data_IF_545156411382
#
_entry.id   IF_545156411382
#
_cell.length_a   1.000
_cell.length_b   1.000
_cell.length_c   1.000
_cell.angle_alpha   90.00
_cell.angle_beta   90.00
_cell.angle_gamma   90.00
#
_symmetry.space_group_name_H-M   'P 1'
#
loop_
_entity.id
_entity.type
_entity.pdbx_description
1 polymer ?
#
# COMPACT_ATOMS: atom_id res chain seq x y z
N UNK A 1 24.07 -20.25 16.20
CA UNK A 1 22.42 -20.26 15.19
C UNK A 1 21.92 -21.62 15.28
N UNK A 2 20.71 -21.50 15.80
CA UNK A 2 20.38 -23.10 16.43
C UNK A 2 19.54 -23.42 14.74
N UNK A 3 19.74 -25.02 14.28
CA UNK A 3 19.17 -25.39 13.10
C UNK A 3 17.60 -25.42 13.18
N UNK A 4 16.88 -25.27 14.34
CA UNK A 4 15.45 -24.40 14.58
C UNK A 4 15.51 -23.15 13.63
N UNK A 5 16.02 -22.44 13.92
CA UNK A 5 16.33 -20.83 13.32
C UNK A 5 15.58 -20.61 12.03
N UNK A 6 16.46 -21.86 11.21
CA UNK A 6 16.43 -21.47 9.79
C UNK A 6 15.35 -22.21 9.07
N UNK A 7 14.75 -23.25 9.74
CA UNK A 7 13.13 -23.75 9.40
C UNK A 7 12.35 -22.98 9.84
N UNK A 8 12.40 -21.55 10.35
CA UNK A 8 11.27 -20.60 10.86
C UNK A 8 11.37 -19.99 9.39
N UNK A 9 12.68 -19.02 8.87
CA UNK A 9 13.03 -18.16 8.25
C UNK A 9 12.32 -18.62 7.02
N UNK A 10 12.50 -20.18 6.39
CA UNK A 10 12.22 -20.43 5.75
C UNK A 10 10.45 -20.96 5.09
N UNK A 11 9.66 -21.32 6.92
CA UNK A 11 8.62 -21.08 6.32
C UNK A 11 7.93 -19.98 5.77
N UNK A 12 8.16 -19.26 6.44
CA UNK A 12 8.16 -17.76 5.92
C UNK A 12 8.09 -16.74 5.01
N UNK A 13 9.49 -17.25 4.26
CA UNK A 13 9.74 -16.82 2.87
C UNK A 13 9.05 -18.15 1.77
N UNK A 14 8.40 -19.30 2.27
CA UNK A 14 7.02 -19.91 1.63
C UNK A 14 6.00 -19.08 1.76
N UNK A 15 5.74 -18.48 2.97
CA UNK A 15 4.36 -17.76 3.06
C UNK A 15 4.13 -16.90 2.13
N UNK A 16 5.68 -16.05 1.74
CA UNK A 16 5.44 -15.05 1.13
C UNK A 16 5.83 -15.69 -0.46
N UNK A 17 6.06 -16.45 -0.66
CA UNK A 17 6.33 -16.81 -2.06
C UNK A 17 4.46 -17.91 -2.72
N UNK A 18 3.67 -18.15 -1.93
CA UNK A 18 2.44 -19.07 -1.98
C UNK A 18 1.46 -17.66 -2.33
N UNK A 19 1.11 -16.72 -2.65
CA UNK A 19 0.34 -15.30 -2.43
C UNK A 19 0.69 -15.56 -3.78
N UNK A 20 1.42 -15.92 -5.22
CA UNK A 20 1.76 -15.56 -6.25
C UNK A 20 1.83 -16.52 -7.22
N UNK A 21 0.84 -17.60 -7.14
CA UNK A 21 0.46 -18.37 -8.28
C UNK A 21 -1.06 -17.86 -8.64
N UNK A 22 -0.89 -17.05 -9.21
CA UNK A 22 -2.34 -16.68 -9.94
C UNK A 22 -2.06 -17.98 -11.24
N UNK A 23 -3.43 -18.79 -10.80
CA UNK A 23 -3.63 -19.37 -12.38
C UNK A 23 -4.40 -18.64 -13.36
N UNK A 24 -4.03 -18.61 -14.19
CA UNK A 24 -4.39 -17.78 -15.43
C UNK A 24 -4.37 -18.69 -16.71
N UNK A 25 -5.30 -19.22 -17.59
CA UNK A 25 -5.62 -19.42 -18.22
C UNK A 25 -5.97 -18.74 -19.09
N UNK A 26 -5.71 -18.44 -20.23
CA UNK A 26 -6.63 -17.21 -21.11
C UNK A 26 -5.34 -17.47 -22.53
N UNK A 27 -5.61 -18.39 -23.26
CA UNK A 27 -5.02 -18.49 -24.80
C UNK A 27 -4.01 -18.08 -25.22
N UNK A 28 -3.18 -19.10 -26.10
CA UNK A 28 -1.99 -19.02 -26.07
C UNK A 28 -1.28 -18.23 -27.42
N UNK A 29 -0.81 -17.39 -27.14
CA UNK A 29 0.03 -16.62 -28.38
C UNK A 29 1.22 -18.10 -28.93
N UNK A 30 1.57 -17.48 -29.90
CA UNK A 30 2.92 -18.16 -30.64
C UNK A 30 4.14 -18.02 -29.98
N UNK A 31 4.39 -19.15 -29.65
CA UNK A 31 5.80 -19.49 -29.26
C UNK A 31 6.82 -18.12 -29.86
N UNK A 32 6.73 -17.51 -28.75
CA UNK A 32 8.40 -16.98 -28.62
C UNK A 32 9.35 -17.84 -27.70
N UNK A 33 9.90 -18.33 -28.20
CA UNK A 33 11.47 -19.40 -27.21
C UNK A 33 11.74 -18.63 -26.30
N UNK A 34 11.09 -18.45 -25.33
CA UNK A 34 12.06 -17.51 -24.12
C UNK A 34 12.83 -18.86 -23.87
N UNK A 35 14.32 -18.15 -23.49
CA UNK A 35 15.15 -19.18 -23.11
C UNK A 35 14.74 -19.93 -22.08
N UNK A 36 14.87 -21.41 -21.98
CA UNK A 36 14.77 -22.33 -20.61
C UNK A 36 15.01 -21.63 -19.12
N UNK A 37 14.73 -21.43 -18.77
CA UNK A 37 14.84 -20.94 -16.95
C UNK A 37 16.04 -22.16 -16.74
N UNK A 38 17.49 -21.82 -16.66
CA UNK A 38 18.25 -22.24 -15.99
C UNK A 38 17.63 -23.38 -14.42
N UNK A 39 17.75 -24.14 -14.43
CA UNK A 39 18.15 -24.92 -12.86
C UNK A 39 19.25 -24.63 -12.38
N UNK A 40 19.16 -24.77 -11.00
CA UNK A 40 20.88 -24.38 -10.14
C UNK A 40 20.81 -25.42 -9.42
N UNK A 41 21.72 -26.36 -9.48
CA UNK A 41 22.27 -27.84 -8.69
C UNK A 41 22.83 -27.13 -7.70
N UNK A 42 22.08 -27.59 -6.46
CA UNK A 42 22.49 -27.10 -5.01
C UNK A 42 23.97 -27.08 -4.35
N UNK A 43 24.95 -27.94 -5.25
CA UNK A 43 26.25 -27.80 -5.38
C UNK A 43 26.71 -26.53 -5.85
N UNK A 44 25.52 -25.60 -6.75
CA UNK A 44 26.44 -24.76 -7.26
C UNK A 44 26.17 -22.88 -6.75
N UNK A 45 25.33 -23.55 -5.21
CA UNK A 45 25.09 -22.47 -4.53
C UNK A 45 26.67 -21.96 -3.98
N UNK A 46 26.55 -21.35 -3.39
CA UNK A 46 27.98 -20.81 -2.61
C UNK A 46 27.72 -21.52 -0.90
N UNK A 47 28.75 -21.89 -0.47
CA UNK A 47 28.66 -22.49 0.93
C UNK A 47 27.57 -21.56 2.15
N UNK A 48 27.60 -20.09 1.86
CA UNK A 48 27.23 -19.21 2.62
C UNK A 48 25.42 -19.25 2.03
N UNK A 49 25.58 -19.42 1.08
CA UNK A 49 23.56 -19.71 0.41
C UNK A 49 23.22 -21.05 0.89
N UNK A 50 24.02 -22.45 0.81
CA UNK A 50 23.64 -23.54 1.01
C UNK A 50 23.42 -23.28 3.13
N UNK A 51 24.16 -22.71 3.58
CA UNK A 51 23.81 -22.38 4.93
C UNK A 51 22.68 -22.05 5.42
N UNK A 52 22.14 -21.02 4.63
CA UNK A 52 21.44 -20.62 4.23
C UNK A 52 19.72 -21.04 4.34
N UNK A 53 20.08 -21.98 3.32
CA UNK A 53 18.98 -22.60 2.40
C UNK A 53 18.97 -23.93 3.08
N UNK A 54 20.04 -24.54 3.97
CA UNK A 54 20.36 -25.72 4.26
C UNK A 54 18.72 -26.40 4.33
N UNK A 55 17.81 -26.38 5.20
CA UNK A 55 16.57 -26.94 5.38
C UNK A 55 15.63 -27.45 4.27
N UNK A 56 15.81 -26.65 3.23
CA UNK A 56 15.14 -26.72 1.58
C UNK A 56 16.08 -28.22 1.03
N UNK A 57 17.62 -28.34 1.38
CA UNK A 57 18.42 -29.48 0.84
C UNK A 57 17.58 -30.62 -0.31
N UNK A 58 16.46 -30.87 0.65
CA UNK A 58 16.07 -32.28 0.32
C UNK A 58 14.81 -32.15 -0.77
N UNK A 59 14.42 -30.95 -1.26
CA UNK A 59 13.34 -30.56 -1.88
C UNK A 59 14.00 -29.52 -2.93
N UNK A 60 14.97 -29.36 -2.60
CA UNK A 60 15.33 -28.26 -3.54
C UNK A 60 15.17 -28.30 -5.39
N UNK A 61 15.51 -29.88 -5.42
CA UNK A 61 15.39 -30.17 -6.90
C UNK A 61 14.52 -30.38 -7.59
N UNK A 62 13.32 -30.21 -6.62
CA UNK A 62 12.05 -30.36 -7.00
C UNK A 62 11.32 -28.58 -7.03
N UNK A 63 11.87 -27.75 -6.57
CA UNK A 63 11.54 -26.42 -7.22
C UNK A 63 11.50 -26.37 -8.32
N UNK A 64 10.62 -25.41 -9.21
CA UNK A 64 10.31 -24.68 -10.48
C UNK A 64 11.83 -23.66 -9.83
N UNK A 65 12.61 -23.74 -11.62
CA UNK A 65 13.63 -22.88 -11.95
C UNK A 65 13.45 -21.19 -10.95
N UNK A 66 12.70 -20.80 -11.03
CA UNK A 66 12.33 -19.55 -11.15
C UNK A 66 12.20 -19.49 -9.51
N UNK A 67 11.63 -20.22 -9.06
CA UNK A 67 11.82 -20.26 -7.28
C UNK A 67 13.32 -20.59 -6.64
N UNK A 68 13.75 -21.60 -7.51
CA UNK A 68 15.25 -21.91 -6.92
C UNK A 68 15.64 -20.51 -7.17
N UNK A 69 15.69 -19.59 -8.24
CA UNK A 69 16.74 -18.13 -8.31
C UNK A 69 16.33 -17.11 -7.12
N UNK A 70 14.86 -17.32 -7.08
CA UNK A 70 14.64 -16.78 -5.83
C UNK A 70 15.07 -16.83 -4.37
N UNK A 71 14.92 -17.97 -4.28
CA UNK A 71 15.66 -18.46 -2.53
C UNK A 71 17.23 -18.10 -2.74
N UNK A 72 18.03 -18.35 -3.93
CA UNK A 72 19.08 -17.49 -3.71
C UNK A 72 19.17 -16.32 -3.73
N UNK A 73 18.60 -15.38 -4.39
CA UNK A 73 18.36 -13.89 -4.47
C UNK A 73 18.20 -13.62 -2.71
N UNK A 74 17.53 -14.33 -2.16
CA UNK A 74 17.18 -14.05 -0.95
C UNK A 74 18.06 -14.18 0.16
N UNK A 75 18.61 -15.60 -0.08
CA UNK A 75 19.97 -15.70 0.74
C UNK A 75 21.07 -15.30 0.44
N UNK A 76 21.53 -14.79 -0.72
CA UNK A 76 22.37 -13.53 -1.52
C UNK A 76 21.96 -12.18 -0.32
N UNK A 77 20.65 -11.67 -0.51
CA UNK A 77 20.30 -10.19 0.28
C UNK A 77 20.61 -10.35 1.74
N UNK A 78 20.66 -11.54 2.62
CA UNK A 78 20.27 -12.19 3.78
C UNK A 78 21.72 -11.97 4.25
N UNK A 79 22.55 -12.48 3.24
CA UNK A 79 24.39 -12.35 3.81
C UNK A 79 24.99 -10.97 3.92
N UNK A 80 24.08 -10.67 2.52
CA UNK A 80 24.17 -8.82 1.96
C UNK A 80 23.82 -7.61 3.35
N UNK A 81 22.92 -8.08 4.15
CA UNK A 81 21.85 -7.52 5.19
C UNK A 81 23.01 -6.91 6.57
N UNK A 82 22.89 -5.73 6.55
CA UNK A 82 23.94 -5.11 7.85
C UNK A 82 23.02 -5.77 9.25
N UNK A 83 23.85 -5.55 10.34
CA UNK A 83 23.17 -6.48 11.44
C UNK A 83 22.16 -6.19 12.33
N UNK A 84 21.83 -4.77 11.78
CA UNK A 84 20.87 -4.29 12.40
C UNK A 84 19.22 -4.83 11.51
N UNK A 85 19.87 -4.58 10.30
CA UNK A 85 18.52 -5.26 8.94
C UNK A 85 18.20 -6.32 9.77
N UNK A 86 18.94 -7.72 9.82
CA UNK A 86 19.15 -9.05 10.30
C UNK A 86 18.19 -9.07 11.70
N UNK A 87 18.41 -8.12 12.57
CA UNK A 87 17.74 -8.08 13.82
C UNK A 87 16.23 -7.88 13.38
N UNK A 88 15.86 -6.79 12.51
CA UNK A 88 14.65 -6.20 11.91
C UNK A 88 13.75 -7.48 11.56
N UNK A 89 14.74 -8.00 10.72
CA UNK A 89 14.36 -9.16 9.74
C UNK A 89 13.51 -10.50 10.70
N UNK A 90 14.73 -10.52 12.18
CA UNK A 90 14.47 -12.03 12.79
C UNK A 90 13.02 -11.31 13.55
N UNK A 91 13.33 -10.69 14.38
CA UNK A 91 11.79 -9.67 14.87
C UNK A 91 10.43 -9.45 14.14
N UNK A 92 10.46 -10.04 12.94
CA UNK A 92 9.42 -9.92 11.76
C UNK A 92 8.93 -11.34 11.66
N UNK A 93 9.84 -12.44 11.36
CA UNK A 93 10.10 -13.63 11.18
C UNK A 93 9.41 -14.15 12.70
N UNK A 94 9.59 -13.77 13.84
CA UNK A 94 9.33 -14.16 15.13
C UNK A 94 7.81 -13.84 15.57
N UNK A 95 7.04 -12.91 15.23
CA UNK A 95 5.84 -11.86 15.03
C UNK A 95 5.00 -13.25 13.96
N UNK A 96 5.54 -13.17 12.70
CA UNK A 96 4.80 -14.25 11.80
C UNK A 96 4.31 -15.74 12.47
N UNK A 97 6.08 -15.97 13.05
CA UNK A 97 5.89 -17.12 13.74
C UNK A 97 4.53 -17.57 15.10
N UNK A 98 4.49 -16.32 15.67
CA UNK A 98 3.18 -16.26 16.81
C UNK A 98 1.68 -16.24 16.45
N UNK A 99 2.06 -15.96 14.72
CA UNK A 99 0.49 -16.13 14.38
C UNK A 99 -0.29 -17.21 14.17
N UNK A 100 -1.56 -17.40 14.44
CA UNK A 100 -2.33 -18.57 15.10
C UNK A 100 -2.43 -18.70 13.40
N UNK A 101 -2.90 -20.18 12.84
CA UNK A 101 -4.13 -20.25 11.52
C UNK A 101 -4.34 -19.07 10.99
N UNK A 102 -5.50 -18.86 11.99
CA UNK A 102 -6.65 -18.49 11.70
C UNK A 102 -6.48 -16.70 11.28
N UNK A 103 -5.33 -16.13 11.58
CA UNK A 103 -4.62 -15.01 11.89
C UNK A 103 -3.21 -14.83 10.36
N UNK A 104 -3.13 -16.09 10.44
CA UNK A 104 -2.31 -16.18 8.69
C UNK A 104 -3.41 -16.20 7.54
N UNK A 105 -4.50 -16.77 7.76
CA UNK A 105 -5.48 -16.43 6.88
C UNK A 105 -6.17 -15.24 6.57
N UNK A 106 -6.38 -14.61 7.49
CA UNK A 106 -7.25 -13.19 7.33
C UNK A 106 -6.30 -12.53 7.29
N UNK A 107 -4.50 -12.58 7.42
CA UNK A 107 -3.51 -11.56 6.47
C UNK A 107 -3.47 -11.84 5.21
N UNK A 108 -3.52 -13.25 4.81
CA UNK A 108 -3.50 -13.68 3.15
C UNK A 108 -4.45 -13.30 2.71
N UNK A 109 -5.71 -12.87 3.24
CA UNK A 109 -6.83 -12.56 2.53
C UNK A 109 -6.88 -10.82 2.00
N UNK A 110 -6.32 -10.22 3.26
CA UNK A 110 -6.39 -8.86 3.43
C UNK A 110 -5.02 -8.42 1.99
N UNK A 111 -3.91 -9.06 2.28
CA UNK A 111 -3.01 -9.19 0.77
C UNK A 111 -3.07 -8.91 -0.37
N UNK A 112 -4.37 -10.67 -0.26
CA UNK A 112 -4.94 -10.98 -1.98
C UNK A 112 -5.95 -9.49 -2.65
N UNK A 113 -6.62 -9.12 -1.39
CA UNK A 113 -7.53 -7.45 -1.64
C UNK A 113 -7.01 -6.63 -2.46
N UNK A 114 -5.65 -6.38 -1.58
CA UNK A 114 -4.78 -4.90 -1.40
C UNK A 114 -4.02 -5.70 -2.92
N UNK A 115 -3.41 -6.42 -3.26
CA UNK A 115 -2.57 -7.28 -4.51
C UNK A 115 -3.71 -6.93 -5.73
N UNK A 116 -5.21 -7.00 -5.66
CA UNK A 116 -6.47 -6.95 -7.08
C UNK A 116 -6.36 -5.17 -6.73
N UNK A 117 -6.44 -4.58 -6.01
CA UNK A 117 -6.18 -2.67 -6.11
C UNK A 117 -5.31 -2.40 -6.96
N UNK A 118 -5.68 -1.06 -7.90
CA UNK A 118 -4.62 -0.78 -8.95
C UNK A 118 -3.64 -0.09 -8.12
N UNK A 119 -2.44 -0.07 -9.40
CA UNK A 119 -1.29 0.14 -8.54
C UNK A 119 -1.63 1.59 -8.21
N UNK A 120 -2.46 2.63 -8.41
CA UNK A 120 -2.65 4.40 -8.52
C UNK A 120 -3.24 3.78 -6.69
N UNK A 121 -4.09 3.00 -6.35
CA UNK A 121 -4.93 2.37 -5.31
C UNK A 121 -3.80 1.86 -4.20
N UNK A 122 -3.11 0.73 -4.86
CA UNK A 122 -2.29 0.62 -3.93
C UNK A 122 -0.57 1.48 -3.20
N UNK A 123 -0.87 2.26 -4.24
CA UNK A 123 0.48 3.49 -4.05
C UNK A 123 -0.29 4.28 -2.85
N UNK A 124 -1.76 4.90 -3.04
CA UNK A 124 -2.35 5.74 -1.90
C UNK A 124 -2.62 4.62 -0.56
N UNK A 125 -2.71 3.37 -0.86
CA UNK A 125 -2.61 2.99 0.43
C UNK A 125 -1.11 2.68 1.14
N UNK A 126 -0.01 2.74 0.61
CA UNK A 126 1.33 2.81 1.06
C UNK A 126 1.63 3.71 1.84
N UNK A 127 1.15 4.74 1.46
CA UNK A 127 1.35 6.63 1.24
C UNK A 127 0.46 6.42 3.19
N UNK A 128 -0.46 6.47 3.08
CA UNK A 128 -1.16 6.08 3.85
C UNK A 128 -0.86 5.46 5.04
N UNK A 129 -0.16 4.49 5.17
CA UNK A 129 0.18 3.75 6.35
C UNK A 129 1.47 4.02 6.58
N UNK A 130 2.08 4.79 5.82
CA UNK A 130 3.59 5.48 6.13
C UNK A 130 3.07 6.31 7.25
N UNK A 131 2.31 7.12 6.38
CA UNK A 131 2.15 8.41 7.68
C UNK A 131 1.43 7.62 9.08
N UNK A 132 0.46 6.82 9.31
CA UNK A 132 0.38 6.41 10.22
C UNK A 132 1.41 6.00 10.87
N UNK A 133 2.35 5.27 10.52
CA UNK A 133 3.34 4.95 11.27
C UNK A 133 4.44 5.88 11.67
N UNK A 134 4.13 7.13 11.07
CA UNK A 134 4.89 8.18 11.22
C UNK A 134 4.55 9.00 12.45
N UNK A 135 3.27 8.72 13.03
CA UNK A 135 2.17 9.54 13.92
C UNK A 135 3.18 9.21 15.41
N UNK A 136 2.77 9.62 16.80
CA UNK A 136 3.57 9.27 17.22
C UNK A 136 2.40 8.18 18.33
N UNK A 137 3.37 6.96 18.89
CA UNK A 137 2.72 5.98 19.35
C UNK A 137 0.92 6.17 20.28
N UNK A 138 0.47 7.31 20.97
CA UNK A 138 -0.66 7.72 21.50
C UNK A 138 -1.63 7.59 20.65
N UNK A 139 -1.32 8.49 19.32
CA UNK A 139 -2.42 8.95 18.62
C UNK A 139 -2.44 7.77 17.65
N UNK A 140 -1.50 6.80 17.45
CA UNK A 140 -1.86 5.35 16.68
C UNK A 140 -2.42 4.48 17.33
N UNK A 141 -2.28 4.30 18.86
CA UNK A 141 -3.38 3.85 20.11
C UNK A 141 -4.96 4.41 19.92
N UNK A 142 -5.00 5.69 19.59
CA UNK A 142 -6.14 6.43 19.71
C UNK A 142 -6.71 6.15 17.99
N UNK A 143 -6.04 6.43 17.16
CA UNK A 143 -6.64 5.93 15.93
C UNK A 143 -7.22 4.39 15.73
N UNK A 144 -6.53 3.92 16.22
CA UNK A 144 -6.86 2.10 16.26
C UNK A 144 -8.01 2.00 16.68
N UNK A 145 -7.80 2.62 18.27
CA UNK A 145 -9.42 2.08 18.51
C UNK A 145 -10.64 2.64 18.19
N UNK A 146 -10.51 3.55 17.64
CA UNK A 146 -11.14 4.46 17.10
C UNK A 146 -11.84 3.95 15.63
N UNK A 147 -10.80 3.46 15.26
CA UNK A 147 -11.48 1.94 13.77
C UNK A 147 -11.78 1.05 13.90
N UNK A 148 -11.44 0.13 15.35
CA UNK A 148 -11.76 -0.69 15.73
C UNK A 148 -13.26 -0.72 16.04
N UNK A 149 -13.86 0.07 16.86
CA UNK A 149 -15.17 0.94 17.42
C UNK A 149 -15.74 1.48 16.26
N UNK A 150 -15.56 1.78 15.25
CA UNK A 150 -16.45 1.83 13.86
C UNK A 150 -16.88 0.45 13.11
N UNK A 151 -18.47 1.45 12.97
CA UNK A 151 -19.41 -0.47 12.02
C UNK A 151 -18.57 -0.31 11.21
N UNK A 152 -18.85 -1.08 10.04
CA UNK A 152 -18.52 -1.67 8.25
C UNK A 152 -18.47 -0.02 7.94
N UNK A 153 -19.40 0.44 8.09
CA UNK A 153 -20.08 1.67 6.82
C UNK A 153 -19.42 3.03 7.42
N UNK A 154 -19.32 2.98 8.67
CA UNK A 154 -18.21 4.24 8.97
C UNK A 154 -17.05 4.27 8.82
N UNK A 155 -16.47 2.62 8.62
CA UNK A 155 -15.21 2.50 8.40
C UNK A 155 -14.83 2.88 7.13
N UNK A 156 -16.00 2.27 5.77
CA UNK A 156 -16.03 2.55 4.35
C UNK A 156 -16.38 3.99 4.23
N UNK A 157 -17.01 5.02 4.67
CA UNK A 157 -16.75 6.42 5.31
C UNK A 157 -15.96 7.22 5.95
N UNK A 158 -14.82 6.73 6.42
CA UNK A 158 -13.39 6.79 6.87
C UNK A 158 -12.61 6.99 6.15
N UNK A 159 -12.24 6.01 5.28
CA UNK A 159 -11.84 5.60 4.06
C UNK A 159 -11.98 6.69 2.74
N UNK A 160 -13.01 6.69 2.50
CA UNK A 160 -13.72 7.84 1.61
C UNK A 160 -13.39 9.41 1.76
N UNK A 161 -13.95 9.70 3.03
CA UNK A 161 -13.23 10.96 3.11
C UNK A 161 -12.10 11.33 3.22
N UNK A 162 -11.15 10.59 3.65
CA UNK A 162 -9.60 10.61 3.88
C UNK A 162 -9.16 10.29 2.63
N UNK A 163 -9.34 9.49 1.05
CA UNK A 163 -9.24 9.95 -0.07
C UNK A 163 -9.65 11.30 -0.62
N UNK A 164 -10.99 11.43 -0.29
CA UNK A 164 -11.68 12.58 -0.80
C UNK A 164 -10.67 13.97 0.06
N UNK A 165 -9.74 14.00 0.95
CA UNK A 165 -9.12 15.03 1.62
C UNK A 165 -8.01 15.34 0.25
N UNK A 166 -7.31 13.92 0.14
CA UNK A 166 -6.04 13.93 -0.38
C UNK A 166 -6.13 14.22 -2.25
N UNK A 167 -7.08 13.89 -3.30
CA UNK A 167 -7.04 14.00 -4.54
C UNK A 167 -7.57 15.30 -4.55
N UNK A 168 -9.08 15.61 -4.35
CA UNK A 168 -9.81 16.89 -4.26
C UNK A 168 -8.88 17.83 -4.13
N UNK A 169 -8.70 18.32 -2.55
CA UNK A 169 -7.64 19.40 -1.95
C UNK A 169 -6.18 19.61 -2.87
N UNK A 170 -5.68 19.18 -2.95
CA UNK A 170 -4.18 19.11 -3.80
C UNK A 170 -4.12 19.55 -5.00
N UNK A 171 -5.86 18.95 -6.02
CA UNK A 171 -5.85 19.72 -7.74
C UNK A 171 -6.43 20.61 -7.42
N UNK A 172 -6.88 21.43 -6.54
CA UNK A 172 -7.50 22.62 -6.38
C UNK A 172 -6.61 24.08 -5.78
N UNK A 173 -5.37 23.34 -5.07
CA UNK A 173 -4.32 24.07 -4.70
C UNK A 173 -3.02 24.10 -6.06
N UNK A 174 -2.52 23.08 -6.72
CA UNK A 174 -1.91 22.62 -7.24
C UNK A 174 -1.13 24.15 -8.11
N UNK A 175 -2.00 25.30 -8.62
CA UNK A 175 -1.09 26.34 -9.57
C UNK A 175 -1.57 27.45 -8.67
N UNK A 176 -1.89 28.00 -7.09
CA UNK A 176 -1.98 28.76 -6.24
C UNK A 176 -0.76 29.39 -5.40
N UNK A 177 -0.96 30.72 -6.01
CA UNK A 177 0.04 31.77 -4.97
C UNK A 177 0.01 30.92 -3.22
N UNK A 178 1.26 31.24 -2.76
CA UNK A 178 1.31 30.35 -0.97
C UNK A 178 0.40 31.63 -0.24
N UNK A 179 0.66 33.07 -0.73
CA UNK A 179 -0.41 33.88 0.53
C UNK A 179 -1.91 33.50 0.03
N UNK A 180 -2.29 32.94 -0.87
CA UNK A 180 -3.77 33.06 -0.77
C UNK A 180 -4.20 31.56 -0.33
N UNK A 181 -3.43 31.11 0.01
CA UNK A 181 -3.44 29.08 0.73
C UNK A 181 -4.48 29.33 1.71
N UNK A 182 -4.09 30.02 3.05
CA UNK A 182 -5.20 30.04 4.04
C UNK A 182 -6.24 30.56 4.02
N UNK A 183 -6.77 31.73 3.26
CA UNK A 183 -8.17 32.17 3.43
C UNK A 183 -9.09 30.75 2.29
N UNK A 184 -8.45 30.52 1.18
CA UNK A 184 -9.19 29.44 0.55
C UNK A 184 -9.13 27.95 2.04
N UNK A 185 -8.58 27.92 2.37
CA UNK A 185 -8.38 26.60 3.54
C UNK A 185 -9.58 26.77 4.91
N UNK A 186 -9.42 28.39 5.05
CA UNK A 186 -10.88 28.55 6.20
C UNK A 186 -12.21 28.62 5.42
N UNK A 187 -12.40 29.09 4.03
CA UNK A 187 -13.40 28.97 3.88
C UNK A 187 -13.82 27.66 3.27
N UNK A 188 -12.72 26.83 3.04
CA UNK A 188 -13.34 25.12 2.51
C UNK A 188 -13.61 24.49 3.65
N UNK A 189 -13.07 24.76 5.15
CA UNK A 189 -13.61 24.28 6.72
C UNK A 189 -14.76 24.78 7.41
N UNK A 190 -15.43 25.96 6.20
CA UNK A 190 -16.97 26.38 6.64
C UNK A 190 -17.61 25.86 5.79
N UNK A 191 -17.40 25.07 5.06
CA UNK A 191 -18.62 24.71 3.91
C UNK A 191 -18.98 23.35 4.30
N UNK A 192 -20.21 22.78 4.24
CA UNK A 192 -20.73 21.47 4.39
C UNK A 192 -19.94 20.28 3.64
N UNK A 193 -20.17 19.09 3.38
CA UNK A 193 -20.24 18.27 2.82
C UNK A 193 -20.22 18.27 1.45
N UNK A 194 -21.78 18.49 1.40
CA UNK A 194 -22.29 18.43 0.33
C UNK A 194 -21.91 20.04 -0.45
N UNK A 195 -21.75 21.10 -0.13
CA UNK A 195 -21.30 21.84 -0.69
C UNK A 195 -19.51 21.71 -1.45
N UNK A 196 -19.30 21.06 -0.38
CA UNK A 196 -17.88 20.64 -0.68
C UNK A 196 -18.09 20.00 -1.99
N UNK A 197 -19.32 18.87 -1.87
CA UNK A 197 -19.06 17.90 -3.48
C UNK A 197 -20.17 18.44 -4.81
N UNK A 198 -20.57 19.43 -4.18
CA UNK A 198 -20.56 19.96 -5.73
C UNK A 198 -19.50 21.38 -6.23
N UNK A 199 -19.14 21.81 -4.99
CA UNK A 199 -17.99 22.50 -6.22
C UNK A 199 -16.56 21.62 -6.63
N UNK A 200 -16.72 20.60 -5.99
CA UNK A 200 -15.70 19.49 -6.79
C UNK A 200 -16.29 19.32 -8.10
N UNK A 201 -17.47 19.06 -8.02
CA UNK A 201 -17.97 18.38 -9.75
C UNK A 201 -18.12 19.47 -10.34
N UNK A 202 -17.89 20.81 -9.92
CA UNK A 202 -18.35 21.83 -10.99
C UNK A 202 -17.08 21.98 -10.87
N UNK A 203 -15.86 22.27 -10.01
CA UNK A 203 -14.53 22.29 -10.81
C UNK A 203 -14.01 21.45 -11.83
N UNK A 204 -14.57 19.79 -11.55
CA UNK A 204 -13.71 19.12 -12.75
C UNK A 204 -13.89 19.28 -13.82
N UNK A 205 -15.40 20.19 -14.20
CA UNK A 205 -16.09 20.38 -15.66
C UNK A 205 -15.23 21.51 -15.93
N UNK A 206 -14.12 22.11 -15.38
CA UNK A 206 -13.72 23.78 -15.75
C UNK A 206 -11.90 23.80 -16.37
N UNK A 207 -11.46 24.30 -16.90
CA UNK A 207 -10.55 24.49 -17.65
C UNK A 207 -9.36 25.48 -16.72
N UNK A 208 -8.12 24.91 -16.25
CA UNK A 208 -7.19 24.76 -15.43
C UNK A 208 -7.57 26.67 -14.66
N UNK A 209 -7.63 27.31 -16.16
CA UNK A 209 -7.96 29.00 -16.12
C UNK A 209 -9.37 29.52 -15.52
N UNK A 210 -10.22 28.65 -15.61
CA UNK A 210 -11.42 28.92 -15.45
C UNK A 210 -11.57 28.47 -13.16
N UNK A 211 -10.93 27.34 -13.30
CA UNK A 211 -10.71 27.28 -11.69
C UNK A 211 -9.64 27.99 -10.83
N UNK A 212 -9.30 28.84 -11.42
CA UNK A 212 -8.28 29.98 -11.32
C UNK A 212 -9.42 31.07 -10.72
N UNK A 213 -10.58 31.30 -11.82
CA UNK A 213 -11.26 32.05 -11.61
C UNK A 213 -12.60 31.41 -10.47
N UNK A 214 -13.43 30.54 -10.70
CA UNK A 214 -13.97 30.48 -9.49
C UNK A 214 -13.33 30.50 -7.94
N UNK A 215 -12.26 29.89 -8.23
CA UNK A 215 -11.56 30.31 -6.68
C UNK A 215 -11.38 31.42 -6.12
N UNK A 216 -11.31 33.08 -6.79
CA UNK A 216 -10.32 34.20 -6.94
C UNK A 216 -12.51 34.28 -6.58
N UNK A 217 -13.09 33.98 -7.30
CA UNK A 217 -14.72 34.95 -7.10
C UNK A 217 -15.07 33.93 -5.52
N UNK A 218 -14.67 32.84 -5.17
CA UNK A 218 -15.49 32.25 -4.36
C UNK A 218 -14.69 33.31 -2.76
N UNK A 219 -13.36 33.52 -2.92
CA UNK A 219 -12.90 34.15 -1.66
C UNK A 219 -13.40 35.67 -1.96
N UNK A 220 -13.92 36.35 -2.79
CA UNK A 220 -14.24 37.41 -2.54
C UNK A 220 -15.68 37.72 -2.28
N UNK A 221 -16.71 36.58 -2.44
CA UNK A 221 -18.05 36.08 -1.64
C UNK A 221 -17.85 36.48 -0.16
N UNK A 222 -18.85 37.18 0.47
CA UNK A 222 -19.47 36.75 1.62
C UNK A 222 -20.16 35.43 1.70
N UNK A 223 -20.05 34.36 3.17
CA UNK A 223 -20.73 33.22 3.37
C UNK A 223 -21.75 33.03 2.66
N UNK A 224 -23.09 34.08 2.84
CA UNK A 224 -24.27 34.26 1.98
C UNK A 224 -24.15 34.05 0.91
N UNK A 225 -23.28 34.78 0.09
CA UNK A 225 -23.61 34.64 -0.96
C UNK A 225 -22.79 33.80 -1.84
N UNK A 226 -21.91 32.98 -1.20
CA UNK A 226 -21.09 31.44 -1.43
C UNK A 226 -22.13 30.56 -1.16
N UNK A 227 -22.70 30.16 -0.21
CA UNK A 227 -24.12 29.56 -0.04
C UNK A 227 -25.00 29.23 -0.98
N UNK A 228 -25.57 30.29 -1.45
CA UNK A 228 -26.51 30.35 -2.56
C UNK A 228 -25.66 30.21 -4.04
N UNK A 229 -24.16 30.59 -4.15
CA UNK A 229 -23.86 30.38 -5.40
C UNK A 229 -23.76 29.19 -5.34
N UNK A 230 -23.11 28.50 -4.15
CA UNK A 230 -22.95 26.88 -4.26
C UNK A 230 -24.65 26.47 -4.75
N UNK A 231 -25.60 26.69 -4.32
CA UNK A 231 -26.63 25.98 -4.31
C UNK A 231 -27.07 25.91 -5.65
N UNK A 232 -27.08 26.57 -6.42
CA UNK A 232 -26.77 27.26 -7.62
C UNK A 232 -25.76 26.27 -8.76
N UNK A 233 -25.14 25.55 -8.52
CA UNK A 233 -24.30 24.78 -9.21
C UNK A 233 -25.04 23.64 -9.44
N UNK A 234 -25.02 23.29 -11.09
CA UNK A 234 -25.35 22.04 -11.60
C UNK A 234 -24.78 20.69 -10.63
#
# INVERSE_FOLDING_TARGET
MSTADARVMLRLLLAALFAACGLVHAGEPPPVVAPEPVRIAWSQLAPAEQGVLAPMQAQWDALAPDQQQRLRDIAARWQAAPPLRRVAIERRIARWAALTPAQRRDLAARYEAFRQLSPERQQELREAFRRFRALPPEQRAALRERYEAMSPDERRAFFAGAQEHRGGWRRLLADMPPAQRPALRTMWQSLTPDQRRALRRHAQSLSPDARADLRRRLLAMTPAERDAFIAALP
#
